data_IF_635964798386
#
_entry.id   IF_635964798386
#
_cell.length_a   1.000
_cell.length_b   1.000
_cell.length_c   1.000
_cell.angle_alpha   90.00
_cell.angle_beta   90.00
_cell.angle_gamma   90.00
#
_symmetry.space_group_name_H-M   'P 1'
#
loop_
_entity.id
_entity.type
_entity.pdbx_description
1 polymer ?
#
# COMPACT_ATOMS: atom_id res chain seq x y z
N UNK A 1 -20.87 35.40 45.51
CA UNK A 1 -21.35 34.58 44.38
C UNK A 1 -20.24 34.26 42.84
N UNK A 2 -19.93 33.12 43.16
CA UNK A 2 -18.79 32.83 42.57
C UNK A 2 -19.13 32.02 41.04
N UNK A 3 -19.07 32.94 40.28
CA UNK A 3 -19.67 32.28 38.64
C UNK A 3 -19.28 31.35 37.92
N UNK A 4 -19.29 30.41 38.07
CA UNK A 4 -18.36 29.17 37.45
C UNK A 4 -19.25 28.93 35.96
N UNK A 5 -18.90 29.96 34.75
CA UNK A 5 -18.94 29.51 33.60
C UNK A 5 -18.69 27.71 33.45
N UNK A 6 -19.84 27.09 32.99
CA UNK A 6 -19.40 25.57 32.73
C UNK A 6 -19.46 26.01 31.15
N UNK A 7 -18.57 26.78 30.09
CA UNK A 7 -18.88 27.37 29.15
C UNK A 7 -17.95 25.45 28.35
N UNK A 8 -18.37 24.42 28.52
CA UNK A 8 -17.49 23.06 28.05
C UNK A 8 -18.06 22.72 27.21
N UNK A 9 -17.48 23.44 26.01
CA UNK A 9 -17.24 23.66 24.81
C UNK A 9 -16.96 21.89 24.46
N UNK A 10 -17.87 21.44 24.24
CA UNK A 10 -17.61 19.96 23.46
C UNK A 10 -17.28 20.23 21.99
N UNK A 11 -15.74 19.81 21.87
CA UNK A 11 -15.53 20.14 20.12
C UNK A 11 -16.16 18.85 19.50
N UNK A 12 -16.58 19.18 18.25
CA UNK A 12 -17.82 18.43 17.75
C UNK A 12 -16.02 17.43 17.10
N UNK A 13 -17.28 15.51 16.90
CA UNK A 13 -16.20 14.75 17.09
C UNK A 13 -15.36 15.61 15.39
N UNK A 14 -14.07 15.93 15.12
CA UNK A 14 -13.52 15.88 13.57
C UNK A 14 -13.73 15.47 13.00
N UNK A 15 -15.06 16.20 11.54
CA UNK A 15 -15.19 15.41 10.36
C UNK A 15 -13.96 14.91 9.71
N UNK A 16 -13.50 13.55 9.97
CA UNK A 16 -12.34 13.27 8.73
C UNK A 16 -11.80 12.13 9.24
N UNK A 17 -11.94 11.33 10.85
CA UNK A 17 -11.72 9.90 11.27
C UNK A 17 -11.78 8.75 10.51
N UNK A 18 -13.29 9.14 9.75
CA UNK A 18 -13.61 8.02 9.36
C UNK A 18 -13.05 7.49 7.59
N UNK A 19 -12.17 7.94 7.27
CA UNK A 19 -11.12 7.24 6.34
C UNK A 19 -10.18 7.41 6.94
N UNK A 20 -9.55 6.79 8.09
CA UNK A 20 -8.40 5.89 8.56
C UNK A 20 -8.14 5.13 8.35
N UNK A 21 -9.97 4.09 8.61
CA UNK A 21 -9.56 2.85 8.91
C UNK A 21 -9.18 2.09 6.84
N UNK A 22 -9.78 3.05 6.61
CA UNK A 22 -9.56 2.83 4.50
C UNK A 22 -8.55 2.81 3.97
N UNK A 23 -7.38 3.82 4.39
CA UNK A 23 -6.04 3.89 4.18
C UNK A 23 -4.97 2.97 4.82
N UNK A 24 -5.65 1.99 6.01
CA UNK A 24 -4.89 1.18 6.79
C UNK A 24 -4.90 0.02 6.09
N UNK A 25 -6.11 -0.20 4.94
CA UNK A 25 -6.04 -1.44 4.58
C UNK A 25 -5.38 -1.20 3.18
N UNK A 26 -5.72 -0.06 2.42
CA UNK A 26 -4.62 -0.04 1.75
C UNK A 26 -3.30 0.13 1.70
N UNK A 27 -2.87 0.47 2.89
CA UNK A 27 -1.44 0.48 3.14
C UNK A 27 -0.93 -1.16 3.40
N UNK A 28 -2.22 -1.80 3.90
CA UNK A 28 -1.68 -3.78 4.52
C UNK A 28 -1.67 -3.94 2.50
N UNK A 29 -2.42 -4.13 2.29
CA UNK A 29 -2.06 -4.14 0.49
C UNK A 29 -0.92 -4.09 -0.19
N UNK A 30 -0.64 -2.60 -0.27
CA UNK A 30 0.75 -2.18 -1.11
C UNK A 30 2.17 -2.85 -0.17
N UNK A 31 1.91 -3.03 1.33
CA UNK A 31 2.70 -3.58 1.89
C UNK A 31 2.81 -5.08 1.56
N UNK A 32 1.99 -5.65 1.19
CA UNK A 32 2.03 -7.11 1.12
C UNK A 32 2.35 -7.74 -0.73
N UNK A 33 2.26 -6.45 -1.14
CA UNK A 33 2.71 -6.18 -2.65
C UNK A 33 4.13 -6.12 -3.12
N UNK A 34 4.83 -5.13 -1.97
CA UNK A 34 5.70 -5.23 -1.60
C UNK A 34 6.76 -6.69 -1.29
N UNK A 35 6.06 -7.00 -0.60
CA UNK A 35 6.83 -8.48 0.24
C UNK A 35 6.78 -9.50 -1.23
N UNK A 36 5.74 -9.73 -1.77
CA UNK A 36 5.67 -10.46 -2.71
C UNK A 36 6.74 -10.03 -4.14
N UNK A 37 6.58 -8.97 -4.37
CA UNK A 37 7.71 -8.32 -5.41
C UNK A 37 9.23 -7.81 -5.37
N UNK A 38 9.49 -7.99 -3.74
CA UNK A 38 10.57 -8.35 -3.50
C UNK A 38 11.13 -9.44 -2.79
N UNK A 39 10.03 -10.60 -2.73
CA UNK A 39 10.60 -12.20 -2.53
C UNK A 39 11.09 -12.36 -4.05
N UNK A 40 9.77 -11.89 -5.46
CA UNK A 40 10.45 -12.64 -6.63
C UNK A 40 11.88 -12.09 -6.57
N UNK A 41 12.19 -10.74 -6.42
CA UNK A 41 13.68 -10.33 -6.78
C UNK A 41 14.32 -10.40 -5.50
N UNK A 42 15.26 -11.69 -5.05
CA UNK A 42 15.98 -11.45 -4.34
C UNK A 42 17.37 -10.71 -4.23
N UNK A 43 17.58 -10.28 -5.28
CA UNK A 43 18.76 -9.29 -5.55
C UNK A 43 18.56 -8.28 -6.87
N UNK A 44 19.28 -7.08 -7.00
CA UNK A 44 18.90 -6.59 -8.31
C UNK A 44 19.44 -6.72 -9.28
N UNK A 45 20.40 -8.05 -8.84
CA UNK A 45 21.33 -8.87 -10.35
C UNK A 45 20.27 -9.89 -11.10
N UNK A 46 18.85 -9.72 -10.05
CA UNK A 46 17.81 -10.94 -10.88
C UNK A 46 17.09 -10.20 -11.50
N UNK A 47 16.75 -8.87 -11.52
CA UNK A 47 16.00 -8.02 -11.92
C UNK A 47 16.56 -7.69 -13.35
N UNK A 48 17.81 -7.87 -13.64
CA UNK A 48 18.85 -7.79 -14.42
C UNK A 48 18.87 -9.24 -15.42
N UNK A 49 18.76 -10.10 -14.94
CA UNK A 49 18.74 -11.13 -15.33
C UNK A 49 17.37 -11.33 -15.72
N UNK A 50 16.29 -11.34 -14.95
CA UNK A 50 14.87 -11.47 -15.57
C UNK A 50 14.63 -10.23 -17.09
N UNK A 51 15.44 -8.95 -17.39
CA UNK A 51 15.21 -7.82 -18.46
C UNK A 51 15.99 -8.77 -18.65
N UNK A 52 17.28 -8.97 -18.89
CA UNK A 52 18.07 -10.08 -20.38
C UNK A 52 16.93 -10.89 -21.16
N UNK A 53 16.56 -11.74 -20.38
CA UNK A 53 16.00 -13.04 -20.27
C UNK A 53 14.76 -12.54 -21.31
N UNK A 54 14.19 -11.28 -20.82
CA UNK A 54 12.85 -10.66 -21.83
C UNK A 54 12.93 -10.63 -23.20
N UNK A 55 14.53 -9.45 -22.92
CA UNK A 55 14.34 -9.44 -24.59
C UNK A 55 15.36 -10.46 -25.23
N UNK A 56 15.71 -11.55 -24.66
CA UNK A 56 16.14 -13.19 -25.25
C UNK A 56 15.21 -13.77 -25.76
N UNK A 57 13.96 -13.43 -25.66
CA UNK A 57 12.53 -13.96 -25.99
C UNK A 57 12.66 -14.94 -24.73
N UNK A 58 13.52 -15.28 -23.41
CA UNK A 58 13.00 -16.23 -22.97
C UNK A 58 12.33 -16.42 -21.65
N UNK A 59 11.69 -14.43 -21.45
CA UNK A 59 10.50 -14.67 -20.92
C UNK A 59 9.76 -15.08 -20.56
N UNK A 60 8.73 -15.91 -20.36
CA UNK A 60 7.28 -16.40 -20.63
C UNK A 60 6.26 -15.65 -20.62
N UNK A 61 6.29 -15.08 -21.98
CA UNK A 61 4.74 -14.72 -22.87
C UNK A 61 4.10 -15.62 -23.25
N UNK A 62 2.85 -15.93 -21.97
CA UNK A 62 2.02 -17.30 -21.98
C UNK A 62 1.26 -16.26 -23.11
N UNK A 63 1.78 -16.61 -24.11
CA UNK A 63 0.43 -16.45 -24.89
C UNK A 63 -0.81 -17.26 -24.40
N UNK A 64 -1.81 -16.68 -24.34
CA UNK A 64 -2.78 -17.17 -23.97
C UNK A 64 -3.90 -18.19 -25.46
N UNK A 65 -3.85 -19.37 -25.17
CA UNK A 65 -4.34 -20.31 -26.59
C UNK A 65 -5.87 -19.16 -26.78
N UNK A 66 -6.15 -19.38 -28.34
CA UNK A 66 -7.31 -18.88 -28.59
C UNK A 66 -8.36 -19.83 -28.21
#
# INVERSE_FOLDING_TARGET
MSDLHKGGTLKPPSPGLEHVDVINEDLNEITQQDRLSRARFSSASDVKTDVENWLNGQGVISTKPD
#
